data_IF_775992690170
#
_entry.id   IF_775992690170
#
_cell.length_a   1.000
_cell.length_b   1.000
_cell.length_c   1.000
_cell.angle_alpha   90.00
_cell.angle_beta   90.00
_cell.angle_gamma   90.00
#
_symmetry.space_group_name_H-M   'P 1'
#
loop_
_entity.id
_entity.type
_entity.pdbx_description
1 polymer ?
#
# COMPACT_ATOMS: atom_id res chain seq x y z
N UNK A 1 21.07 6.41 -16.67
CA UNK A 1 20.90 5.71 -14.86
C UNK A 1 19.33 5.39 -14.86
N UNK A 2 19.47 4.06 -15.00
CA UNK A 2 18.60 3.24 -14.58
C UNK A 2 18.32 3.38 -13.19
N UNK A 3 17.01 4.30 -12.39
CA UNK A 3 16.65 3.98 -11.14
C UNK A 3 16.28 2.73 -10.77
N UNK A 4 16.86 1.90 -10.00
CA UNK A 4 16.82 0.73 -9.30
C UNK A 4 15.06 0.59 -8.90
N UNK A 5 14.27 -0.37 -9.41
CA UNK A 5 12.85 -0.11 -8.50
C UNK A 5 12.57 -0.75 -7.40
N UNK A 6 12.08 0.29 -6.67
CA UNK A 6 11.41 -0.16 -5.16
C UNK A 6 11.57 -1.64 -4.51
N UNK A 7 12.41 -2.50 -3.47
CA UNK A 7 12.50 -3.37 -3.09
C UNK A 7 10.96 -4.08 -1.88
N UNK A 8 10.43 -4.97 -2.25
CA UNK A 8 9.17 -5.21 -1.02
C UNK A 8 9.53 -4.87 0.30
N UNK A 9 11.06 -4.77 0.73
CA UNK A 9 11.27 -4.05 1.97
C UNK A 9 11.02 -3.01 2.62
N UNK A 10 11.78 -2.40 1.57
CA UNK A 10 11.71 -0.41 1.78
C UNK A 10 9.71 -0.64 1.80
N UNK A 11 8.57 -1.10 0.59
CA UNK A 11 7.41 -0.56 0.84
C UNK A 11 6.57 -1.43 2.12
N UNK A 12 7.46 -2.18 2.71
CA UNK A 12 7.15 -2.47 3.95
C UNK A 12 7.50 -1.81 4.82
N UNK A 13 8.44 -1.01 4.68
CA UNK A 13 8.43 0.19 5.88
C UNK A 13 7.77 1.45 5.89
N UNK A 14 7.11 1.58 4.64
CA UNK A 14 6.36 2.51 4.32
C UNK A 14 4.70 2.33 5.06
N UNK A 15 4.52 1.02 4.75
CA UNK A 15 3.30 0.51 5.10
C UNK A 15 3.32 0.53 6.79
N UNK A 16 4.44 -0.18 7.15
CA UNK A 16 4.68 0.35 8.74
C UNK A 16 4.76 1.56 9.49
N UNK A 17 4.96 2.43 8.77
CA UNK A 17 5.16 3.86 9.39
C UNK A 17 4.11 4.38 8.93
N UNK A 18 3.25 3.89 8.13
CA UNK A 18 1.75 4.54 8.02
C UNK A 18 0.76 3.53 9.36
N UNK A 19 0.87 2.41 9.61
CA UNK A 19 0.09 2.15 10.29
C UNK A 19 0.69 2.36 11.65
N UNK A 20 2.06 2.73 12.04
CA UNK A 20 2.15 3.77 13.51
C UNK A 20 1.75 5.03 13.56
N UNK A 21 1.26 5.38 12.78
CA UNK A 21 1.39 6.61 12.24
C UNK A 21 2.21 7.98 12.49
N UNK A 22 3.08 7.33 11.94
CA UNK A 22 4.43 8.07 11.79
C UNK A 22 4.39 8.82 10.36
N UNK A 23 3.75 8.58 9.53
CA UNK A 23 3.55 8.94 8.11
C UNK A 23 1.52 9.04 7.83
N UNK A 24 1.31 10.45 7.98
CA UNK A 24 0.30 10.88 7.51
C UNK A 24 -0.32 9.99 6.27
N UNK A 25 -1.20 9.32 6.31
CA UNK A 25 -2.37 8.69 4.91
C UNK A 25 -3.48 9.71 4.62
N UNK A 26 -3.20 10.15 3.75
CA UNK A 26 -4.80 10.92 2.88
C UNK A 26 -5.02 10.36 1.57
N UNK A 27 -6.12 10.17 1.47
CA UNK A 27 -7.05 9.38 0.02
C UNK A 27 -6.93 9.98 -0.51
N UNK A 28 -6.64 9.49 -2.13
CA UNK A 28 -6.71 10.12 -3.33
C UNK A 28 -7.64 9.66 -4.10
N UNK A 29 -8.06 8.34 -4.10
CA UNK A 29 -9.59 8.03 -4.76
C UNK A 29 -10.47 8.97 -4.16
N UNK A 30 -11.59 8.96 -5.29
CA UNK A 30 -13.04 9.28 -4.75
C UNK A 30 -13.78 8.63 -3.74
N UNK A 31 -13.94 7.31 -4.21
CA UNK A 31 -14.87 6.32 -3.58
C UNK A 31 -13.80 5.82 -2.06
N UNK A 32 -14.67 5.89 -0.78
CA UNK A 32 -14.20 5.26 0.40
C UNK A 32 -14.02 3.84 0.44
N UNK A 33 -13.19 3.59 0.88
CA UNK A 33 -12.87 1.74 1.08
C UNK A 33 -14.33 1.10 1.24
N UNK A 34 -14.87 1.25 2.31
CA UNK A 34 -16.29 0.78 2.34
C UNK A 34 -17.47 0.62 0.92
N UNK A 35 -16.80 2.28 0.31
CA UNK A 35 -17.65 1.82 -1.00
C UNK A 35 -17.19 1.10 -2.22
N UNK A 36 -16.21 0.68 -2.09
CA UNK A 36 -15.37 -0.22 -3.09
C UNK A 36 -15.24 -1.29 -2.67
N UNK A 37 -16.54 -2.65 -3.00
CA UNK A 37 -16.98 -3.80 -2.80
C UNK A 37 -16.15 -4.45 -3.59
N UNK A 38 -15.13 -4.56 -4.71
CA UNK A 38 -14.00 -5.02 -5.07
C UNK A 38 -13.03 -4.23 -5.91
N UNK A 39 -12.12 -3.66 -6.15
CA UNK A 39 -11.41 -2.43 -6.23
C UNK A 39 -9.99 -2.49 -6.17
N UNK A 40 -9.56 -1.11 -6.40
CA UNK A 40 -8.01 -0.38 -5.70
C UNK A 40 -8.59 0.53 -5.54
N UNK A 41 -7.60 0.81 -4.39
CA UNK A 41 -7.66 2.64 -3.91
C UNK A 41 -6.09 2.71 -3.94
N UNK A 42 -6.02 4.67 -4.30
CA UNK A 42 -5.02 5.21 -4.21
C UNK A 42 -5.07 5.95 -3.20
N UNK A 43 -3.70 6.26 -2.35
CA UNK A 43 -3.37 6.92 -1.36
C UNK A 43 -2.14 7.39 -1.03
N UNK A 44 -2.14 8.45 -0.61
CA UNK A 44 -0.64 9.48 -0.81
C UNK A 44 -0.07 9.23 0.98
N UNK A 45 1.02 9.17 1.18
CA UNK A 45 1.72 9.24 2.58
C UNK A 45 3.36 10.15 2.28
N UNK A 46 3.17 11.65 2.40
CA UNK A 46 4.53 12.28 2.56
C UNK A 46 5.32 11.31 1.55
N UNK A 47 4.24 12.54 -0.02
CA UNK A 47 5.20 12.21 -1.22
C UNK A 47 5.62 10.75 -1.69
N UNK A 48 4.92 9.39 -1.20
CA UNK A 48 4.79 8.63 -1.56
C UNK A 48 3.53 8.12 -2.02
N UNK A 49 2.77 7.45 -3.22
CA UNK A 49 1.76 7.40 -3.51
C UNK A 49 1.48 5.65 -3.90
N UNK A 50 0.76 5.32 -2.81
CA UNK A 50 0.29 3.87 -2.80
C UNK A 50 -1.29 3.28 -3.45
N UNK A 51 -1.16 1.99 -4.39
CA UNK A 51 -2.39 1.50 -4.66
C UNK A 51 -2.63 0.23 -3.94
N UNK A 52 -3.40 -0.02 -3.41
CA UNK A 52 -4.04 -1.10 -2.70
C UNK A 52 -5.07 -1.44 -3.36
N UNK A 53 -5.55 -2.64 -2.93
CA UNK A 53 -6.63 -4.01 -3.55
C UNK A 53 -7.07 -4.23 -2.69
N UNK A 54 -8.27 -3.97 -2.41
CA UNK A 54 -9.82 -4.09 -1.57
C UNK A 54 -10.20 -5.05 -2.04
N UNK A 55 -10.66 -6.35 -1.85
CA UNK A 55 -11.06 -7.68 -2.45
C UNK A 55 -12.36 -8.06 -1.23
N UNK A 56 -14.05 -7.31 -1.14
CA UNK A 56 -14.70 -7.63 -0.26
C UNK A 56 -14.70 -6.72 1.08
N UNK A 57 -13.88 -5.13 0.65
CA UNK A 57 -13.60 -4.68 2.51
C UNK A 57 -12.36 -4.92 2.56
N UNK A 58 -11.77 -6.14 2.57
CA UNK A 58 -10.15 -6.54 2.76
C UNK A 58 -9.18 -6.10 1.98
N UNK A 59 -8.14 -6.05 2.64
CA UNK A 59 -6.75 -5.01 2.34
C UNK A 59 -5.99 -6.43 1.61
N UNK A 60 -6.32 -6.81 0.32
CA UNK A 60 -5.53 -7.95 0.18
C UNK A 60 -4.17 -7.91 -0.48
N UNK A 61 -3.63 -7.22 -1.27
CA UNK A 61 -2.28 -6.78 -1.64
C UNK A 61 -2.14 -5.57 -2.14
N UNK A 62 -0.52 -5.14 -2.04
CA UNK A 62 -0.22 -3.84 -2.85
C UNK A 62 0.06 -4.02 -4.41
N UNK A 63 -0.60 -3.08 -4.87
CA UNK A 63 -0.67 -3.22 -6.60
C UNK A 63 0.85 -2.77 -7.14
N UNK A 64 0.83 -1.31 -6.36
CA UNK A 64 2.33 -0.39 -6.76
C UNK A 64 1.86 0.67 -6.00
N UNK A 65 3.41 1.19 -5.54
CA UNK A 65 4.25 2.48 -4.99
C UNK A 65 4.85 3.25 -5.70
N UNK A 66 5.20 4.17 -5.25
CA UNK A 66 5.49 5.29 -5.90
C UNK A 66 6.30 5.81 -4.98
N UNK A 67 7.84 5.98 -5.06
CA UNK A 67 8.35 6.87 -3.82
C UNK A 67 8.87 8.49 -4.72
N UNK A 68 8.76 9.25 -3.53
CA UNK A 68 9.02 10.56 -4.04
C UNK A 68 10.32 10.98 -4.82
N UNK A 69 10.99 10.13 -4.38
CA UNK A 69 12.43 10.05 -5.58
C UNK A 69 12.40 9.05 -6.98
N UNK A 70 10.93 9.16 -7.28
CA UNK A 70 11.01 8.61 -8.80
C UNK A 70 10.96 7.12 -9.03
N UNK A 71 11.32 6.35 -7.81
CA UNK A 71 11.33 4.50 -8.24
C UNK A 71 9.92 3.75 -7.81
N UNK A 72 9.72 3.32 -8.48
CA UNK A 72 8.64 2.11 -8.53
C UNK A 72 9.05 1.19 -7.88
N UNK A 73 7.78 0.68 -7.06
CA UNK A 73 7.55 -0.84 -6.78
C UNK A 73 5.95 -1.04 -7.75
N UNK A 74 6.19 -2.02 -8.47
CA UNK A 74 4.93 -2.79 -9.22
C UNK A 74 4.86 -4.41 -8.62
N UNK A 75 4.33 -4.62 -8.38
CA UNK A 75 3.88 -5.69 -7.99
C UNK A 75 4.12 -7.18 -9.57
N UNK A 76 5.29 -7.18 -9.72
CA UNK A 76 6.02 -7.57 -10.92
C UNK A 76 5.20 -8.93 -11.04
N UNK A 77 3.93 -9.49 -11.52
CA UNK A 77 3.02 -11.62 -11.74
C UNK A 77 4.17 -11.89 -12.68
N UNK A 78 5.29 -11.12 -13.03
CA UNK A 78 6.59 -12.56 -13.38
C UNK A 78 7.36 -12.98 -12.75
N UNK A 79 6.96 -12.38 -11.20
CA UNK A 79 8.36 -12.93 -9.65
C UNK A 79 7.42 -13.69 -8.82
N UNK A 80 7.83 -14.67 -9.67
CA UNK A 80 7.31 -15.67 -8.47
C UNK A 80 7.66 -15.85 -6.79
N UNK A 81 8.42 -15.19 -7.03
CA UNK A 81 9.05 -15.07 -5.24
C UNK A 81 8.99 -13.80 -4.98
N UNK A 82 8.17 -13.04 -5.24
CA UNK A 82 8.52 -11.68 -4.91
C UNK A 82 7.07 -11.86 -3.70
N UNK A 83 7.54 -11.72 -2.34
CA UNK A 83 6.68 -11.63 -0.63
C UNK A 83 5.94 -10.75 -1.37
N UNK A 84 4.93 -10.14 -1.03
CA UNK A 84 3.60 -9.22 -0.93
C UNK A 84 4.03 -8.13 0.23
N UNK A 85 4.52 -6.99 0.00
CA UNK A 85 4.27 -6.21 1.51
C UNK A 85 3.49 -6.20 2.42
N UNK A 86 1.84 -6.34 2.01
CA UNK A 86 1.21 -6.69 3.02
C UNK A 86 1.19 -7.58 3.67
N UNK A 87 1.61 -8.69 3.18
CA UNK A 87 1.81 -9.79 3.80
C UNK A 87 2.87 -10.17 4.96
N UNK A 88 3.93 -9.07 4.65
CA UNK A 88 5.00 -8.87 5.69
C UNK A 88 4.24 -8.17 6.97
N UNK A 89 3.41 -7.48 6.92
CA UNK A 89 2.36 -6.86 8.16
C UNK A 89 2.20 -7.78 8.97
N UNK A 90 2.45 -7.31 10.32
CA UNK A 90 1.60 -7.74 11.60
C UNK A 90 0.19 -7.94 11.19
N UNK A 91 -0.67 -8.80 11.84
CA UNK A 91 -2.06 -8.36 12.22
C UNK A 91 -2.60 -7.25 12.72
N UNK A 92 -1.88 -6.44 13.52
CA UNK A 92 -1.81 -5.07 14.28
C UNK A 92 -1.58 -4.00 13.24
N UNK A 93 -0.73 -4.13 12.58
CA UNK A 93 -0.20 -3.55 11.16
C UNK A 93 -1.30 -3.10 10.25
N UNK A 94 -1.55 -4.21 9.87
CA UNK A 94 -3.01 -4.68 8.82
C UNK A 94 -3.95 -3.89 9.52
N UNK A 95 -4.59 -4.09 10.78
CA UNK A 95 -5.61 -3.30 10.68
C UNK A 95 -5.77 -2.21 11.12
N UNK A 96 -4.68 -1.33 11.94
CA UNK A 96 -4.38 0.13 11.81
C UNK A 96 -4.72 0.63 10.43
N UNK A 97 -4.07 0.05 9.50
CA UNK A 97 -3.80 0.31 8.09
C UNK A 97 -5.17 0.30 7.40
N UNK A 98 -6.10 -0.60 7.93
CA UNK A 98 -7.12 -0.63 7.36
C UNK A 98 -8.33 0.55 7.80
N UNK A 99 -8.14 0.69 9.16
CA UNK A 99 -8.68 1.40 10.17
C UNK A 99 -8.78 3.44 8.84
N UNK A 100 -7.12 3.42 9.28
CA UNK A 100 -6.89 4.28 7.77
C UNK A 100 -7.21 4.84 6.79
N UNK A 101 -7.75 3.45 6.31
CA UNK A 101 -8.50 3.72 5.06
C UNK A 101 -9.76 4.51 4.83
N UNK A 102 -10.41 3.75 6.07
CA UNK A 102 -11.97 4.15 6.71
C UNK A 102 -12.80 2.57 6.56
N UNK A 103 -11.99 1.51 6.50
CA UNK A 103 -12.73 0.14 6.32
C UNK A 103 -13.65 -0.16 7.88
N UNK A 104 -14.69 0.65 8.19
CA UNK A 104 -15.25 0.46 9.13
C UNK A 104 -15.60 -0.83 9.55
#
# INVERSE_FOLDING_TARGET
MTTPSLATREVYQILRDIALGIRNLQRVSEPSWTEIACGSMTVQADGWILTLRNEAGALDHLISCFSPDGRVYALNTHHHYGTDPVALMSTWEHAQLLRLLGAA
#
